data_IF_130340416437
#
_entry.id   IF_130340416437
#
_cell.length_a   1.000
_cell.length_b   1.000
_cell.length_c   1.000
_cell.angle_alpha   90.00
_cell.angle_beta   90.00
_cell.angle_gamma   90.00
#
_symmetry.space_group_name_H-M   'P 1'
#
loop_
_entity.id
_entity.type
_entity.pdbx_description
1 polymer ?
#
# COMPACT_ATOMS: atom_id res chain seq x y z
N UNK A 1 -3.77 22.58 57.03
CA UNK A 1 -3.56 21.16 55.86
C UNK A 1 -2.56 20.90 55.94
N UNK A 2 -2.52 19.68 55.83
CA UNK A 2 -1.02 18.94 55.82
C UNK A 2 -0.44 18.85 54.19
N UNK A 3 0.86 19.77 54.20
CA UNK A 3 1.33 19.54 52.60
C UNK A 3 1.63 17.83 51.78
N UNK A 4 1.03 16.90 52.88
CA UNK A 4 0.92 15.77 52.25
C UNK A 4 -0.31 15.21 51.13
N UNK A 5 -1.49 16.11 51.97
CA UNK A 5 -2.53 15.98 50.81
C UNK A 5 -2.46 16.87 49.51
N UNK A 6 -1.96 17.88 49.53
CA UNK A 6 -1.51 18.98 48.23
C UNK A 6 -0.74 17.92 47.43
N UNK A 7 0.49 17.29 48.13
CA UNK A 7 1.12 16.41 46.91
C UNK A 7 0.60 15.44 46.53
N UNK A 8 -0.45 14.18 47.22
CA UNK A 8 -1.03 13.74 46.83
C UNK A 8 -2.48 13.91 45.59
N UNK A 9 -3.00 14.66 45.77
CA UNK A 9 -3.74 15.71 44.96
C UNK A 9 -3.19 15.83 43.50
N UNK A 10 -1.70 16.70 43.87
CA UNK A 10 -1.26 16.83 42.51
C UNK A 10 -0.67 15.29 41.67
N UNK A 11 -0.32 14.77 42.61
CA UNK A 11 -0.15 13.16 42.13
C UNK A 11 -1.25 12.94 40.90
N UNK A 12 -2.25 12.44 41.86
CA UNK A 12 -3.25 12.24 41.19
C UNK A 12 -4.10 12.73 39.61
N UNK A 13 -3.42 14.26 39.90
CA UNK A 13 -4.57 15.38 38.61
C UNK A 13 -3.01 14.89 37.69
N UNK A 14 -1.84 14.54 37.72
CA UNK A 14 -1.03 14.01 37.21
C UNK A 14 -1.09 12.96 35.82
N UNK A 15 -1.80 11.99 36.98
CA UNK A 15 -1.91 10.68 36.28
C UNK A 15 -3.28 10.81 35.23
N UNK A 16 -4.20 11.35 35.74
CA UNK A 16 -5.19 11.65 34.85
C UNK A 16 -5.09 12.40 33.80
N UNK A 17 -4.07 13.65 33.43
CA UNK A 17 -3.32 13.95 32.18
C UNK A 17 -3.01 12.76 31.30
N UNK A 18 -2.66 12.09 32.06
CA UNK A 18 -1.89 10.48 31.31
C UNK A 18 -2.71 9.81 30.66
N UNK A 19 -4.04 9.94 30.86
CA UNK A 19 -4.87 8.93 29.79
C UNK A 19 -4.97 9.88 28.56
N UNK A 20 -4.13 10.04 27.88
CA UNK A 20 -4.47 10.82 26.20
C UNK A 20 -4.36 9.58 25.30
N UNK A 21 -5.20 10.70 24.44
CA UNK A 21 -5.85 9.78 23.17
C UNK A 21 -5.39 8.89 22.65
N UNK A 22 -5.93 7.63 22.93
CA UNK A 22 -5.52 6.83 22.41
C UNK A 22 -6.44 6.48 21.07
N UNK A 23 -6.05 7.28 20.31
CA UNK A 23 -6.50 7.68 18.60
C UNK A 23 -7.07 5.97 18.32
N UNK A 24 -8.20 5.44 18.70
CA UNK A 24 -8.75 4.46 18.09
C UNK A 24 -8.93 4.85 16.46
N UNK A 25 -7.87 3.79 15.76
CA UNK A 25 -8.32 3.82 14.28
C UNK A 25 -9.22 2.91 14.07
N UNK A 26 -10.51 3.29 13.56
CA UNK A 26 -11.85 2.54 13.25
C UNK A 26 -11.13 1.28 12.01
N UNK A 27 -11.11 0.10 12.68
CA UNK A 27 -11.47 -1.38 11.72
C UNK A 27 -12.06 -0.89 10.23
N UNK A 28 -10.85 -1.01 9.45
CA UNK A 28 -11.61 -1.22 8.20
C UNK A 28 -12.80 -2.46 7.71
N UNK A 29 -13.71 -1.74 7.38
CA UNK A 29 -14.61 -2.60 6.56
C UNK A 29 -14.35 -3.69 5.59
N UNK A 30 -14.07 -5.17 6.04
CA UNK A 30 -14.08 -6.13 4.75
C UNK A 30 -15.09 -6.76 4.78
N UNK A 31 -16.30 -6.64 4.98
CA UNK A 31 -17.50 -6.98 4.46
C UNK A 31 -17.86 -7.46 2.98
N UNK A 32 -17.74 -6.06 1.91
CA UNK A 32 -17.48 -7.11 0.64
C UNK A 32 -16.55 -7.51 0.58
N UNK A 33 -14.88 -7.68 0.79
CA UNK A 33 -13.71 -8.19 0.44
C UNK A 33 -14.55 -9.72 0.53
N UNK A 34 -15.06 -10.20 2.36
CA UNK A 34 -15.38 -11.47 2.65
C UNK A 34 -16.41 -11.87 1.80
N UNK A 35 -17.46 -11.17 1.24
CA UNK A 35 -18.74 -11.79 0.59
C UNK A 35 -17.54 -11.80 -1.06
N UNK A 36 -17.08 -11.01 -1.76
CA UNK A 36 -16.43 -11.30 -2.74
C UNK A 36 -15.51 -12.50 -3.07
N UNK A 37 -14.67 -12.71 -1.90
CA UNK A 37 -13.19 -13.31 -1.56
C UNK A 37 -13.18 -13.46 -3.59
N UNK A 38 -12.29 -12.67 -3.67
CA UNK A 38 -11.40 -12.68 -5.28
C UNK A 38 -9.80 -13.71 -4.55
N UNK A 39 -9.91 -14.26 -5.89
CA UNK A 39 -8.72 -15.63 -6.23
C UNK A 39 -7.67 -14.92 -7.02
N UNK A 40 -8.09 -13.64 -7.99
CA UNK A 40 -7.31 -13.27 -8.83
C UNK A 40 -7.40 -11.84 -9.15
N UNK A 41 -6.02 -11.13 -9.40
CA UNK A 41 -6.03 -9.95 -9.25
C UNK A 41 -5.60 -8.98 -10.66
N UNK A 42 -5.98 -8.59 -11.50
CA UNK A 42 -5.36 -7.23 -12.63
C UNK A 42 -4.89 -6.04 -11.84
N UNK A 43 -3.42 -5.77 -11.91
CA UNK A 43 -3.32 -4.46 -11.58
C UNK A 43 -3.28 -4.05 -12.87
N UNK A 44 -3.80 -3.01 -12.61
CA UNK A 44 -3.87 -1.62 -13.65
C UNK A 44 -2.99 -0.59 -13.97
N UNK A 45 -2.38 -0.39 -14.99
CA UNK A 45 -1.41 0.83 -14.93
C UNK A 45 -1.76 1.98 -14.42
N UNK A 46 -1.00 2.06 -13.19
CA UNK A 46 -0.69 3.54 -12.00
C UNK A 46 -1.14 4.69 -12.95
N UNK A 47 -1.81 5.60 -12.57
CA UNK A 47 -2.04 6.66 -13.26
C UNK A 47 -1.15 8.03 -12.53
N UNK A 48 -0.59 8.62 -12.81
CA UNK A 48 0.72 9.64 -13.04
C UNK A 48 0.24 10.75 -12.18
N UNK A 49 0.30 11.38 -10.93
CA UNK A 49 0.39 12.77 -10.64
C UNK A 49 1.79 13.19 -10.26
N UNK A 50 2.37 12.72 -10.49
CA UNK A 50 3.95 13.32 -10.28
C UNK A 50 4.29 13.86 -11.48
N UNK A 51 5.40 15.24 -11.22
CA UNK A 51 6.32 15.16 -12.43
C UNK A 51 7.23 14.25 -13.12
N UNK A 52 7.65 13.16 -12.58
CA UNK A 52 8.78 11.96 -12.70
C UNK A 52 7.89 10.95 -14.03
N UNK A 53 8.35 11.01 -15.18
CA UNK A 53 7.44 10.13 -15.88
C UNK A 53 7.48 8.56 -15.58
N UNK A 54 8.58 7.98 -14.86
CA UNK A 54 8.79 6.44 -14.47
C UNK A 54 8.07 6.05 -13.32
N UNK A 55 7.76 7.06 -13.06
CA UNK A 55 6.32 6.80 -11.89
C UNK A 55 5.73 5.58 -11.69
N UNK A 56 4.85 5.70 -12.97
CA UNK A 56 3.52 4.58 -13.08
C UNK A 56 4.39 3.37 -13.56
N UNK A 57 5.53 3.00 -14.22
CA UNK A 57 5.89 1.50 -14.50
C UNK A 57 6.71 1.32 -13.53
N UNK A 58 7.53 2.16 -12.56
CA UNK A 58 7.90 1.82 -11.47
C UNK A 58 7.26 1.27 -10.53
N UNK A 59 6.31 2.02 -10.10
CA UNK A 59 5.28 1.43 -9.31
C UNK A 59 4.23 0.20 -9.39
N UNK A 60 3.99 0.05 -11.21
CA UNK A 60 3.30 -0.89 -11.26
C UNK A 60 3.75 -2.60 -11.32
N UNK A 61 5.45 -2.21 -11.47
CA UNK A 61 6.40 -3.69 -11.68
C UNK A 61 6.47 -3.80 -10.38
N UNK A 62 6.58 -2.94 -8.94
CA UNK A 62 6.28 -3.46 -7.43
C UNK A 62 5.31 -4.12 -7.13
N UNK A 63 4.12 -3.45 -7.54
CA UNK A 63 3.02 -3.87 -7.31
C UNK A 63 2.54 -5.34 -7.54
N UNK A 64 2.97 -5.93 -7.86
CA UNK A 64 3.19 -7.95 -8.40
C UNK A 64 3.21 -8.29 -6.92
N UNK A 65 4.44 -8.38 -6.64
CA UNK A 65 4.55 -8.83 -5.52
C UNK A 65 4.48 -9.29 -3.93
N UNK A 66 4.00 -7.84 -3.45
CA UNK A 66 3.15 -7.57 -2.18
C UNK A 66 1.79 -8.52 -2.64
N UNK A 67 0.64 -8.53 -4.11
CA UNK A 67 -0.23 -9.30 -3.89
C UNK A 67 0.05 -10.74 -3.92
N UNK A 68 1.37 -11.05 -4.89
CA UNK A 68 1.42 -12.91 -4.99
C UNK A 68 1.53 -13.45 -3.50
N UNK A 69 2.80 -12.53 -2.73
CA UNK A 69 3.13 -13.09 -0.98
C UNK A 69 1.83 -12.75 -0.23
N UNK A 70 1.25 -12.32 -0.73
CA UNK A 70 -0.32 -12.18 -0.32
C UNK A 70 -1.56 -13.12 -0.62
N UNK A 71 -0.92 -13.84 -1.59
CA UNK A 71 -1.97 -15.55 -1.94
C UNK A 71 -2.55 -14.93 -2.90
N UNK A 72 -2.49 -14.16 -3.38
CA UNK A 72 -3.38 -14.21 -5.04
C UNK A 72 -2.51 -14.45 -6.42
N UNK A 73 -3.38 -14.65 -7.09
CA UNK A 73 -2.98 -15.06 -8.42
C UNK A 73 -2.93 -13.45 -9.35
N UNK A 74 -1.67 -13.32 -9.48
CA UNK A 74 -1.72 -11.71 -9.92
C UNK A 74 -1.01 -12.22 -11.26
N UNK A 75 -1.92 -11.07 -12.24
CA UNK A 75 -2.10 -11.16 -13.45
C UNK A 75 -0.77 -10.54 -14.32
N UNK A 76 0.01 -11.21 -15.21
CA UNK A 76 1.48 -10.45 -15.78
C UNK A 76 1.30 -8.80 -16.05
N UNK A 77 1.64 -8.21 -15.49
CA UNK A 77 2.09 -7.10 -15.64
C UNK A 77 2.25 -6.14 -16.67
N UNK A 78 3.05 -6.97 -17.36
CA UNK A 78 3.43 -6.59 -19.00
C UNK A 78 2.81 -6.94 -20.00
N UNK A 79 1.52 -8.09 -19.40
CA UNK A 79 0.92 -9.01 -20.49
C UNK A 79 -0.02 -7.54 -20.05
N UNK A 80 -0.73 -7.28 -19.23
CA UNK A 80 -1.72 -6.33 -19.08
C UNK A 80 -1.32 -4.93 -20.19
N UNK A 81 -0.43 -4.59 -19.45
CA UNK A 81 -0.04 -3.43 -20.45
C UNK A 81 -0.32 -3.36 -21.63
N UNK A 82 0.47 -4.42 -22.18
CA UNK A 82 0.63 -4.64 -23.48
C UNK A 82 -0.85 -5.16 -24.38
N UNK A 83 -1.87 -5.68 -23.81
CA UNK A 83 -3.50 -6.20 -23.94
C UNK A 83 -3.58 -4.43 -24.58
N UNK A 84 -3.74 -3.67 -23.29
CA UNK A 84 -4.10 -2.26 -23.26
C UNK A 84 -3.49 -1.26 -24.35
N UNK A 85 -2.64 -1.58 -24.53
CA UNK A 85 -1.63 -1.33 -26.09
C UNK A 85 -1.56 -1.73 -27.44
N UNK A 86 -2.69 -2.80 -27.07
CA UNK A 86 -2.85 -3.48 -28.42
C UNK A 86 -4.20 -3.13 -29.12
N UNK A 87 -5.01 -2.55 -28.03
CA UNK A 87 -5.96 -2.07 -27.77
C UNK A 87 -6.50 -0.61 -27.92
N UNK A 88 -4.97 -0.07 -28.26
CA UNK A 88 -5.22 1.39 -28.34
C UNK A 88 -5.16 2.49 -27.29
N UNK A 89 -5.28 2.07 -26.02
CA UNK A 89 -5.16 2.35 -25.02
C UNK A 89 -3.42 3.02 -24.61
N UNK A 90 -3.55 3.70 -24.62
CA UNK A 90 -1.73 4.34 -24.46
C UNK A 90 -1.63 4.88 -23.36
N UNK A 91 -3.25 5.63 -22.38
CA UNK A 91 -2.69 6.42 -21.76
C UNK A 91 -2.96 5.72 -20.04
N UNK A 92 -2.79 5.65 -19.28
CA UNK A 92 -3.24 4.62 -17.78
C UNK A 92 -4.42 5.56 -17.20
N UNK A 93 -4.84 6.77 -17.41
CA UNK A 93 -6.19 7.60 -17.08
C UNK A 93 -7.14 6.25 -17.82
N UNK A 94 -7.11 6.50 -19.21
CA UNK A 94 -7.65 5.58 -20.61
C UNK A 94 -8.49 4.28 -19.94
N UNK A 95 -6.86 3.94 -19.63
CA UNK A 95 -6.76 2.22 -18.96
C UNK A 95 -7.87 2.14 -18.10
N UNK A 96 -7.35 2.71 -16.54
CA UNK A 96 -7.83 2.84 -15.87
C UNK A 96 -9.54 3.07 -15.56
N UNK A 97 -9.86 4.02 -16.79
CA UNK A 97 -11.58 4.08 -17.38
C UNK A 97 -12.19 3.19 -18.20
N UNK A 98 -11.39 1.93 -18.41
CA UNK A 98 -11.90 0.98 -18.96
C UNK A 98 -13.01 0.38 -18.09
N UNK A 99 -14.40 -0.11 -19.22
CA UNK A 99 -15.17 -0.69 -18.48
C UNK A 99 -15.53 -2.08 -17.91
N UNK A 100 -15.61 -2.35 -16.55
CA UNK A 100 -15.34 -3.57 -15.88
C UNK A 100 -16.34 -4.55 -16.73
N UNK A 101 -17.06 -4.49 -17.46
CA UNK A 101 -17.31 -5.73 -18.13
C UNK A 101 -15.94 -6.04 -19.09
N UNK A 102 -15.64 -5.37 -19.53
CA UNK A 102 -14.62 -5.52 -20.61
C UNK A 102 -13.00 -6.43 -19.94
N UNK A 103 -13.19 -5.30 -18.71
CA UNK A 103 -11.44 -5.94 -17.94
C UNK A 103 -12.54 -7.31 -17.28
N UNK A 104 -13.11 -7.80 -17.49
CA UNK A 104 -13.88 -9.51 -17.13
C UNK A 104 -13.62 -10.16 -18.44
N UNK A 105 -14.26 -9.78 -19.64
CA UNK A 105 -14.25 -10.62 -20.70
C UNK A 105 -12.78 -10.22 -21.32
N UNK A 106 -11.40 -9.80 -21.15
CA UNK A 106 -10.28 -9.52 -21.26
C UNK A 106 -9.11 -9.91 -20.29
N UNK A 107 -9.31 -9.91 -19.54
CA UNK A 107 -8.92 -10.28 -18.05
C UNK A 107 -8.91 -11.55 -17.76
N UNK A 108 -10.49 -11.98 -17.07
CA UNK A 108 -10.98 -13.00 -16.77
C UNK A 108 -10.60 -12.79 -15.14
N UNK A 109 -10.00 -11.70 -14.46
CA UNK A 109 -9.66 -11.21 -13.28
C UNK A 109 -10.93 -11.04 -12.63
N UNK A 110 -11.04 -11.29 -11.20
CA UNK A 110 -11.88 -11.13 -10.09
C UNK A 110 -12.54 -9.94 -9.69
N UNK A 111 -11.04 -9.54 -9.10
CA UNK A 111 -10.73 -7.74 -9.15
C UNK A 111 -9.61 -7.25 -9.78
N UNK A 112 -9.82 -5.98 -10.19
CA UNK A 112 -8.64 -5.05 -10.43
C UNK A 112 -8.52 -4.29 -9.32
N UNK A 113 -7.25 -4.17 -9.57
CA UNK A 113 -6.45 -2.74 -8.37
C UNK A 113 -6.27 -1.68 -9.53
N UNK A 114 -6.83 -0.49 -8.39
CA UNK A 114 -6.41 0.76 -9.67
C UNK A 114 -5.81 1.58 -8.71
N UNK A 115 -4.52 2.25 -9.60
CA UNK A 115 -3.27 2.55 -8.40
C UNK A 115 -2.93 4.08 -8.71
N UNK A 116 -3.10 5.27 -8.38
CA UNK A 116 -2.82 6.76 -8.49
C UNK A 116 -1.03 6.34 -7.71
N UNK A 117 -0.53 7.00 -8.17
CA UNK A 117 1.03 7.98 -7.84
C UNK A 117 0.72 9.34 -7.88
N UNK A 118 1.02 9.95 -6.21
CA UNK A 118 0.60 11.26 -6.36
C UNK A 118 1.79 11.62 -5.90
N UNK A 119 3.14 10.99 -5.77
CA UNK A 119 4.59 11.90 -5.40
C UNK A 119 5.11 10.58 -6.25
N UNK A 120 6.31 10.81 -6.77
CA UNK A 120 7.40 10.49 -6.92
C UNK A 120 8.58 10.90 -6.94
N UNK A 121 9.99 10.23 -6.52
CA UNK A 121 11.13 11.30 -7.05
C UNK A 121 11.78 11.78 -6.03
N UNK A 122 13.00 12.49 -6.00
CA UNK A 122 14.04 13.09 -5.40
C UNK A 122 13.63 14.48 -4.98
N UNK A 123 13.60 15.21 -3.73
CA UNK A 123 13.51 16.64 -3.83
C UNK A 123 14.78 16.98 -3.20
N UNK A 124 15.21 18.43 -3.57
CA UNK A 124 16.50 18.68 -3.40
C UNK A 124 16.42 19.29 -2.10
N UNK A 125 16.93 19.56 -1.21
CA UNK A 125 17.24 20.87 -0.29
C UNK A 125 18.69 21.13 -0.30
N UNK A 126 18.60 22.18 0.72
CA UNK A 126 19.94 22.90 0.40
C UNK A 126 20.80 22.23 1.33
N UNK A 127 20.75 21.11 2.49
CA UNK A 127 21.71 20.36 3.05
C UNK A 127 21.17 18.67 3.12
N UNK A 128 20.14 18.78 2.27
CA UNK A 128 19.74 17.24 2.17
C UNK A 128 19.05 17.36 0.58
N UNK A 129 18.81 15.96 0.39
CA UNK A 129 17.64 15.21 -0.45
C UNK A 129 17.13 14.03 0.26
N UNK A 130 15.44 14.79 -0.26
CA UNK A 130 14.81 13.03 -0.37
C UNK A 130 14.23 12.91 -1.74
N UNK A 131 14.15 11.42 -1.53
CA UNK A 131 13.35 10.58 -2.66
C UNK A 131 12.23 10.41 -1.48
N UNK A 132 10.99 10.28 -2.23
CA UNK A 132 9.90 9.81 -2.07
C UNK A 132 8.77 9.51 -2.46
N UNK A 133 7.91 8.15 -2.35
CA UNK A 133 7.09 7.89 -3.05
C UNK A 133 5.93 7.61 -2.19
N UNK A 134 4.75 8.30 -2.75
CA UNK A 134 3.27 7.71 -2.38
C UNK A 134 2.22 8.09 -3.46
N UNK A 135 1.60 6.39 -3.09
CA UNK A 135 0.52 6.12 -3.84
C UNK A 135 -0.79 5.63 -3.16
N UNK A 136 -1.44 5.69 -3.63
CA UNK A 136 -2.74 5.31 -3.32
C UNK A 136 -3.40 4.52 -4.25
N UNK A 137 -4.61 3.29 -3.62
CA UNK A 137 -4.84 2.02 -4.42
C UNK A 137 -6.20 1.86 -3.92
N UNK A 138 -7.08 1.46 -4.60
CA UNK A 138 -8.64 0.90 -4.57
C UNK A 138 -8.43 -0.63 -5.06
N UNK A 139 -9.24 -1.68 -4.74
CA UNK A 139 -9.56 -2.97 -5.01
C UNK A 139 -10.73 -2.84 -5.39
N UNK A 140 -11.40 -3.31 -6.32
CA UNK A 140 -12.98 -3.48 -6.94
C UNK A 140 -13.21 -4.73 -7.59
N UNK A 141 -14.25 -5.27 -7.13
CA UNK A 141 -14.72 -6.49 -7.60
C UNK A 141 -15.27 -5.69 -9.12
N UNK A 142 -14.83 -6.94 -10.49
CA UNK A 142 -15.12 -6.96 -11.42
C UNK A 142 -16.34 -6.73 -11.82
N UNK A 143 -17.40 -8.19 -10.77
CA UNK A 143 -18.17 -8.79 -11.38
C UNK A 143 -19.43 -7.38 -11.05
N UNK A 144 -19.56 -7.28 -9.59
CA UNK A 144 -20.53 -6.04 -9.09
C UNK A 144 -20.05 -4.62 -9.02
N UNK A 145 -18.54 -4.86 -9.34
CA UNK A 145 -18.65 -3.04 -9.34
C UNK A 145 -17.96 -2.72 -7.74
N UNK A 146 -18.54 -3.60 -6.88
CA UNK A 146 -18.02 -3.29 -5.26
C UNK A 146 -16.61 -2.64 -4.99
N UNK A 147 -16.28 -1.83 -4.35
CA UNK A 147 -15.23 -1.25 -3.55
C UNK A 147 -15.21 -2.83 -2.80
N UNK A 148 -14.07 -3.17 -2.92
CA UNK A 148 -13.70 -4.24 -1.64
C UNK A 148 -12.42 -3.39 -0.75
N UNK A 149 -11.80 -2.96 -1.61
CA UNK A 149 -10.44 -2.31 -0.53
C UNK A 149 -9.93 -1.36 -1.04
N UNK A 150 -9.44 -0.34 -0.09
CA UNK A 150 -8.62 0.90 -0.38
C UNK A 150 -7.61 1.16 0.76
N UNK A 151 -6.58 1.98 0.10
CA UNK A 151 -5.40 2.04 1.03
C UNK A 151 -4.93 3.89 0.20
N UNK A 152 -4.31 3.88 1.59
CA UNK A 152 -2.54 4.92 0.48
C UNK A 152 -1.60 4.33 1.31
N UNK A 153 -0.10 4.56 0.94
CA UNK A 153 1.04 4.50 2.01
C UNK A 153 1.91 5.40 0.97
N UNK A 154 3.34 5.54 1.79
CA UNK A 154 4.08 6.96 1.53
C UNK A 154 5.88 5.83 2.42
N UNK A 155 6.48 6.19 1.43
CA UNK A 155 7.64 5.70 1.83
C UNK A 155 9.01 6.99 1.13
N UNK A 156 9.95 7.08 2.02
CA UNK A 156 10.97 8.29 1.90
C UNK A 156 12.31 7.83 2.70
N UNK A 157 13.26 8.18 2.01
CA UNK A 157 14.47 7.83 2.42
C UNK A 157 14.83 8.98 3.41
N UNK A 158 14.32 9.57 3.90
CA UNK A 158 14.14 10.51 5.10
C UNK A 158 13.99 9.96 6.02
N UNK A 159 12.62 8.80 6.42
CA UNK A 159 12.41 7.65 7.07
C UNK A 159 13.49 6.70 7.52
N UNK A 160 14.46 6.48 6.30
CA UNK A 160 15.55 5.65 6.75
C UNK A 160 16.92 5.92 7.28
N UNK A 161 17.07 7.41 7.63
CA UNK A 161 17.85 7.82 7.98
C UNK A 161 17.58 8.34 9.35
N UNK A 162 16.57 8.28 9.93
CA UNK A 162 16.19 8.34 11.42
C UNK A 162 16.05 7.17 12.36
N UNK A 163 15.43 6.00 11.57
CA UNK A 163 15.31 5.10 11.99
C UNK A 163 16.91 3.99 12.27
N UNK A 164 17.85 4.64 11.97
CA UNK A 164 19.28 4.07 12.67
C UNK A 164 19.19 3.74 13.50
N UNK A 165 18.24 3.84 14.89
CA UNK A 165 17.81 3.82 16.20
C UNK A 165 16.55 2.98 16.19
N UNK A 166 16.15 1.80 14.88
CA UNK A 166 14.89 0.86 14.96
C UNK A 166 14.33 0.44 15.97
N UNK A 167 13.09 0.24 15.67
CA UNK A 167 12.49 -0.83 16.66
C UNK A 167 12.12 -2.30 15.46
N UNK A 168 11.87 -3.52 15.55
CA UNK A 168 11.55 -4.47 15.01
C UNK A 168 11.04 -4.50 13.55
N UNK A 169 9.41 -3.80 14.12
CA UNK A 169 8.82 -3.19 12.84
C UNK A 169 9.60 -3.11 11.41
N UNK A 170 10.40 -1.76 11.48
CA UNK A 170 11.31 -1.35 10.20
C UNK A 170 12.07 -2.60 10.13
N UNK A 171 12.62 -3.26 10.73
CA UNK A 171 13.38 -4.52 10.24
C UNK A 171 12.91 -5.75 9.74
N UNK A 172 11.89 -5.93 9.82
CA UNK A 172 10.87 -7.10 9.19
C UNK A 172 10.98 -6.73 7.66
N UNK A 173 10.66 -5.30 7.10
CA UNK A 173 10.43 -4.61 5.99
C UNK A 173 11.59 -4.76 5.30
N UNK A 174 12.72 -3.61 6.25
CA UNK A 174 13.52 -4.15 5.26
C UNK A 174 14.36 -5.54 4.59
N UNK A 175 14.31 -6.67 5.62
CA UNK A 175 14.34 -7.94 5.11
C UNK A 175 14.05 -7.80 4.03
N UNK A 176 12.61 -8.22 4.11
CA UNK A 176 11.97 -8.08 2.80
C UNK A 176 12.29 -7.62 1.28
N UNK A 177 13.02 -6.21 1.93
CA UNK A 177 12.86 -5.23 0.56
C UNK A 177 14.93 -5.68 0.51
N UNK A 178 15.42 -5.75 0.47
CA UNK A 178 17.03 -6.17 0.85
C UNK A 178 17.28 -7.14 -0.63
N UNK A 179 16.02 -8.19 -0.69
CA UNK A 179 16.34 -9.10 -1.48
C UNK A 179 16.07 -8.43 -2.87
N UNK A 180 15.43 -7.35 -3.28
CA UNK A 180 14.86 -7.37 -4.47
C UNK A 180 16.05 -5.89 -4.77
N UNK A 181 17.24 -5.79 -4.50
CA UNK A 181 17.63 -4.27 -4.69
C UNK A 181 18.87 -4.26 -4.67
N UNK A 182 18.95 -5.38 -4.98
CA UNK A 182 20.71 -5.34 -5.58
C UNK A 182 21.19 -5.40 -6.88
N UNK A 183 20.02 -4.60 -7.35
CA UNK A 183 20.28 -3.64 -8.96
C UNK A 183 20.20 -2.52 -9.39
N UNK A 184 20.69 -1.69 -9.53
CA UNK A 184 20.68 0.06 -9.67
C UNK A 184 19.98 0.57 -8.89
N UNK A 185 21.08 2.16 -8.97
CA UNK A 185 21.05 3.45 -7.90
C UNK A 185 19.82 4.50 -8.54
N UNK A 186 18.78 3.53 -8.26
CA UNK A 186 17.01 4.30 -8.59
C UNK A 186 16.69 3.87 -7.37
N UNK A 187 16.70 4.91 -6.51
CA UNK A 187 15.83 5.30 -5.34
C UNK A 187 14.24 5.42 -5.50
N UNK A 188 13.91 5.89 -6.46
CA UNK A 188 12.69 5.97 -6.57
C UNK A 188 12.55 4.86 -6.46
N UNK A 189 12.68 3.67 -7.27
CA UNK A 189 12.04 2.19 -7.36
C UNK A 189 12.37 1.71 -6.22
N UNK A 190 13.26 1.92 -5.33
CA UNK A 190 13.08 1.13 -4.32
C UNK A 190 12.09 1.97 -3.30
N UNK A 191 11.83 3.52 -3.30
CA UNK A 191 10.63 3.66 -2.47
C UNK A 191 9.75 3.10 -2.96
N UNK A 192 9.24 3.00 -3.98
CA UNK A 192 8.34 2.54 -4.75
C UNK A 192 7.86 0.93 -4.59
N UNK A 193 8.78 0.16 -3.99
CA UNK A 193 9.01 -1.22 -3.22
C UNK A 193 8.42 -1.04 -2.45
N UNK A 194 9.04 -0.36 -1.18
CA UNK A 194 8.28 -0.12 -0.34
C UNK A 194 6.84 0.37 0.12
N UNK A 195 6.62 1.41 -0.35
CA UNK A 195 5.04 2.24 -0.63
C UNK A 195 4.23 1.28 -0.45
N UNK A 196 4.74 0.11 -2.16
CA UNK A 196 3.74 -1.43 -2.58
C UNK A 196 3.35 -2.07 -1.45
N UNK A 197 4.73 -2.65 -0.33
CA UNK A 197 4.53 -3.68 0.39
C UNK A 197 3.35 -2.39 1.43
N UNK A 198 4.33 -1.63 2.09
CA UNK A 198 3.64 -0.74 3.29
C UNK A 198 1.32 -0.77 2.70
N UNK A 199 1.56 -0.32 1.85
CA UNK A 199 0.43 -0.35 1.13
C UNK A 199 -0.30 -1.40 1.03
N UNK A 200 -0.18 -2.64 0.48
CA UNK A 200 -1.08 -4.17 0.50
C UNK A 200 -0.69 -4.66 1.63
N UNK A 201 0.16 -4.77 2.76
CA UNK A 201 0.14 -5.74 3.36
C UNK A 201 -0.11 -5.22 4.80
N UNK A 202 0.53 -4.00 5.21
CA UNK A 202 0.55 -3.46 6.71
C UNK A 202 -0.53 -4.10 7.37
N UNK A 203 -0.69 -3.92 8.12
CA UNK A 203 -1.96 -4.45 9.29
C UNK A 203 -1.99 -3.44 10.52
N UNK A 204 -3.30 -2.89 10.30
CA UNK A 204 -4.90 -3.49 10.17
C UNK A 204 -5.44 -3.47 8.90
N UNK A 205 -5.09 -2.25 8.11
CA UNK A 205 -5.78 -2.31 6.75
C UNK A 205 -4.97 -2.39 5.47
N UNK A 206 -4.52 -3.41 5.81
CA UNK A 206 -3.50 -4.00 4.30
C UNK A 206 -5.07 -4.66 3.82
N UNK A 207 -4.49 -5.16 2.28
CA UNK A 207 -5.10 -6.58 1.56
C UNK A 207 -5.30 -7.38 2.65
N UNK A 208 -6.50 -8.29 2.40
CA UNK A 208 -6.86 -9.51 3.13
C UNK A 208 -5.62 -10.78 2.22
N UNK A 209 -5.87 -11.43 3.19
CA UNK A 209 -4.68 -12.81 2.67
C UNK A 209 -6.06 -13.27 1.47
N UNK A 210 -5.29 -13.92 0.19
CA UNK A 210 -6.00 -14.58 -0.64
C UNK A 210 -5.58 -16.11 -0.50
N UNK A 211 -6.58 -17.10 -1.49
CA UNK A 211 -6.81 -18.17 -1.28
C UNK A 211 -5.62 -19.16 -1.37
N UNK A 212 -4.33 -18.34 -1.45
CA UNK A 212 -2.91 -19.28 -1.47
C UNK A 212 -2.22 -18.94 -0.43
N UNK A 213 -2.96 -18.12 0.33
CA UNK A 213 -2.22 -17.93 1.67
C UNK A 213 -2.57 -18.70 2.46
N UNK A 214 -1.49 -19.27 3.68
CA UNK A 214 -1.53 -20.37 5.09
C UNK A 214 -2.20 -19.07 5.74
N UNK A 215 -2.72 -18.00 5.26
CA UNK A 215 -3.23 -16.95 6.58
C UNK A 215 -4.97 -16.58 6.12
N UNK A 216 -5.17 -17.35 5.32
CA UNK A 216 -6.46 -16.99 4.19
C UNK A 216 -7.63 -17.66 5.49
N UNK A 217 -8.74 -16.71 5.37
CA UNK A 217 -9.94 -16.82 6.03
C UNK A 217 -9.53 -16.70 7.55
N UNK A 218 -8.38 -16.53 8.14
CA UNK A 218 -8.02 -16.00 9.72
C UNK A 218 -8.24 -15.02 9.92
N UNK A 219 -8.77 -14.71 11.28
CA UNK A 219 -9.13 -13.01 11.63
C UNK A 219 -7.66 -12.66 11.72
N UNK A 220 -6.95 -11.38 11.38
CA UNK A 220 -5.90 -10.77 11.30
C UNK A 220 -5.97 -9.44 12.02
N UNK A 221 -7.05 -9.35 12.61
CA UNK A 221 -7.47 -8.13 13.19
C UNK A 221 -7.28 -8.03 14.71
N UNK A 222 -6.61 -8.93 14.99
CA UNK A 222 -6.23 -9.32 16.75
C UNK A 222 -4.67 -9.95 17.22
N UNK A 223 -3.54 -9.25 15.84
CA UNK A 223 -2.06 -9.40 15.84
C UNK A 223 -1.32 -8.35 15.85
#
# INVERSE_FOLDING_TARGET
MPKHLLKALSLLAAFALLGGCANQQKAYDYSAFRESKPASVVILPPVNKSPDIKASYSVFAQLSYPLGEAGYYVLPVALVDETFKQNGLLNPDEMQAAPLPKLREIFGADAALYTEVTRYGTSYHVISSETAVVVTAKLVDIRSGKLLWEGAAAASTAEQQQNSGGGLVGMLITAAVTQIVNSINDRGHEMAGIAGVRLLTLRPNGVLPGPHSPLYGKDLATR
#
